data_IF_003608907159
#
_entry.id   IF_003608907159
#
_cell.length_a   1.000
_cell.length_b   1.000
_cell.length_c   1.000
_cell.angle_alpha   90.00
_cell.angle_beta   90.00
_cell.angle_gamma   90.00
#
_symmetry.space_group_name_H-M   'P 1'
#
loop_
_entity.id
_entity.type
_entity.pdbx_description
1 polymer ?
#
# COMPACT_ATOMS: atom_id res chain seq x y z
N UNK A 1 39.86 8.88 8.96
CA UNK A 1 39.37 7.94 8.57
C UNK A 1 39.04 7.17 9.93
N UNK A 2 39.35 7.53 10.94
CA UNK A 2 38.26 6.96 12.41
C UNK A 2 37.48 7.90 12.31
N UNK A 3 37.55 9.17 12.02
CA UNK A 3 35.79 9.89 12.40
C UNK A 3 35.26 9.76 11.52
N UNK A 4 35.48 9.70 9.97
CA UNK A 4 34.41 9.27 9.08
C UNK A 4 33.42 7.28 9.51
N UNK A 5 34.20 6.89 9.60
CA UNK A 5 33.45 5.13 10.57
C UNK A 5 32.83 5.99 11.76
N UNK A 6 33.31 6.59 12.46
CA UNK A 6 32.29 6.76 13.79
C UNK A 6 31.31 7.52 13.40
N UNK A 7 30.95 8.54 12.40
CA UNK A 7 29.82 9.28 12.19
C UNK A 7 28.82 8.39 11.21
N UNK A 8 29.48 7.65 10.23
CA UNK A 8 28.82 6.33 10.19
C UNK A 8 28.16 5.48 10.65
N UNK A 9 28.67 4.93 11.82
CA UNK A 9 28.33 4.12 12.54
C UNK A 9 27.23 4.65 13.84
N UNK A 10 27.49 6.20 13.81
CA UNK A 10 26.27 7.23 14.64
C UNK A 10 25.28 6.91 14.05
N UNK A 11 24.91 7.33 12.13
CA UNK A 11 24.27 7.66 11.52
C UNK A 11 23.57 5.93 11.40
N UNK A 12 23.84 4.93 11.56
CA UNK A 12 22.95 3.36 11.12
C UNK A 12 22.55 3.52 12.57
N UNK A 13 22.95 3.90 13.78
CA UNK A 13 22.38 3.41 15.02
C UNK A 13 21.23 4.29 15.02
N UNK A 14 21.54 6.23 14.71
CA UNK A 14 20.56 6.71 15.04
C UNK A 14 18.84 6.43 14.15
N UNK A 15 18.71 5.69 13.34
CA UNK A 15 17.74 4.99 12.52
C UNK A 15 16.90 6.13 11.76
N UNK A 16 17.75 7.45 11.68
CA UNK A 16 16.66 8.32 10.62
C UNK A 16 17.20 7.86 9.52
N UNK A 17 15.66 7.61 8.87
CA UNK A 17 15.57 7.02 7.69
C UNK A 17 15.30 8.77 7.04
N UNK A 18 16.14 8.57 5.49
CA UNK A 18 16.22 10.05 4.72
C UNK A 18 14.39 10.22 4.50
N UNK A 19 13.88 11.16 4.74
CA UNK A 19 12.44 11.61 4.77
C UNK A 19 12.33 11.89 3.35
N UNK A 20 11.82 11.27 2.37
CA UNK A 20 11.66 11.46 0.70
C UNK A 20 10.46 12.00 0.31
N UNK A 21 10.50 13.80 0.79
CA UNK A 21 9.35 14.39 0.69
C UNK A 21 9.40 14.64 -1.02
N UNK A 22 8.52 13.33 -1.79
CA UNK A 22 8.30 13.84 -3.10
C UNK A 22 6.88 14.30 -3.31
N UNK A 23 6.94 15.30 -4.38
CA UNK A 23 5.42 15.90 -4.16
C UNK A 23 4.43 14.82 -4.63
N UNK A 24 3.38 14.73 -3.77
CA UNK A 24 2.15 14.04 -3.66
C UNK A 24 1.34 14.31 -5.15
N UNK A 25 0.89 13.20 -6.41
CA UNK A 25 0.61 13.71 -7.30
C UNK A 25 -0.71 13.79 -7.51
N UNK A 26 -1.33 14.46 -7.85
CA UNK A 26 -3.07 15.16 -7.57
C UNK A 26 -3.65 14.41 -8.43
N UNK A 27 -4.34 13.37 -8.25
CA UNK A 27 -4.91 12.07 -9.17
C UNK A 27 -7.01 13.40 -9.75
N UNK A 28 -6.78 14.39 -9.48
CA UNK A 28 -8.02 15.02 -9.56
C UNK A 28 -8.87 14.98 -10.90
N UNK A 29 -8.38 13.80 -12.00
CA UNK A 29 -9.14 13.32 -12.88
C UNK A 29 -9.58 12.16 -12.89
N UNK A 30 -8.99 11.30 -11.82
CA UNK A 30 -9.32 9.38 -11.64
C UNK A 30 -10.37 9.81 -10.51
N UNK A 31 -11.50 9.25 -11.02
CA UNK A 31 -12.77 8.71 -9.71
C UNK A 31 -12.28 7.89 -9.14
N UNK A 32 -11.28 7.87 -8.26
CA UNK A 32 -10.74 7.34 -7.22
C UNK A 32 -11.17 7.57 -6.16
N UNK A 33 -12.18 6.95 -5.89
CA UNK A 33 -13.14 7.34 -4.53
C UNK A 33 -12.32 6.53 -2.95
N UNK A 34 -11.37 8.11 -2.90
CA UNK A 34 -10.38 7.85 -1.21
C UNK A 34 -9.43 6.47 -1.32
N UNK A 35 -8.52 6.91 -1.78
CA UNK A 35 -7.55 6.55 -0.65
C UNK A 35 -6.86 7.29 -0.07
N UNK A 36 -7.29 6.93 1.05
CA UNK A 36 -6.65 7.92 1.97
C UNK A 36 -5.22 7.12 2.31
N UNK A 37 -4.45 8.80 2.01
CA UNK A 37 -3.35 8.62 2.26
C UNK A 37 -2.79 9.43 3.80
N UNK A 38 -3.39 8.70 4.63
CA UNK A 38 -3.01 8.82 5.96
C UNK A 38 -1.83 8.29 6.66
N UNK A 39 -0.72 8.74 6.53
CA UNK A 39 0.14 8.37 7.34
C UNK A 39 0.29 8.42 9.09
N UNK A 40 0.25 7.55 9.16
CA UNK A 40 0.24 6.69 10.26
C UNK A 40 0.91 5.72 10.86
N UNK A 41 1.84 5.59 11.63
CA UNK A 41 2.88 4.35 11.94
C UNK A 41 2.42 3.81 12.80
N UNK A 42 2.30 2.10 12.96
CA UNK A 42 2.20 0.89 13.77
C UNK A 42 0.87 1.09 13.84
N UNK A 43 0.37 0.00 13.60
CA UNK A 43 -0.24 -1.29 14.08
C UNK A 43 0.37 -2.50 13.06
N UNK A 44 0.85 -3.50 13.54
CA UNK A 44 0.97 -4.93 13.23
C UNK A 44 -0.55 -5.13 13.87
N UNK A 45 -1.60 -5.33 13.19
CA UNK A 45 -2.71 -5.54 13.27
C UNK A 45 -2.84 -6.86 12.12
N UNK A 46 -3.15 -8.23 12.79
CA UNK A 46 -3.07 -9.24 11.98
C UNK A 46 -4.65 -9.04 11.64
N UNK A 47 -5.29 -8.14 10.66
CA UNK A 47 -6.47 -7.78 10.29
C UNK A 47 -6.36 -8.84 9.43
N UNK A 48 -7.60 -9.70 9.54
CA UNK A 48 -8.47 -10.90 8.53
C UNK A 48 -9.04 -10.19 7.55
N UNK A 49 -8.32 -9.56 6.89
CA UNK A 49 -8.92 -8.94 5.80
C UNK A 49 -9.65 -9.85 5.02
N UNK A 50 -10.78 -10.20 5.00
CA UNK A 50 -11.88 -11.18 3.98
C UNK A 50 -11.95 -10.59 2.95
N UNK A 51 -11.22 -10.58 1.66
CA UNK A 51 -11.54 -10.11 0.01
C UNK A 51 -12.82 -10.80 -0.34
N UNK A 52 -13.57 -10.03 -1.17
CA UNK A 52 -14.65 -10.51 -1.95
C UNK A 52 -14.19 -10.02 -3.35
N UNK A 53 -13.76 -11.23 -3.76
CA UNK A 53 -13.52 -10.92 -5.59
C UNK A 53 -14.41 -11.01 -6.45
N UNK A 54 -14.71 -10.17 -7.03
CA UNK A 54 -15.98 -10.37 -7.83
C UNK A 54 -15.35 -10.69 -9.61
N UNK A 55 -15.68 -10.96 -10.42
CA UNK A 55 -14.96 -11.35 -11.76
C UNK A 55 -16.01 -11.33 -12.78
N UNK A 56 -16.02 -10.69 -13.80
CA UNK A 56 -16.96 -10.48 -14.71
C UNK A 56 -16.51 -10.67 -16.38
N UNK A 57 -17.04 -11.65 -17.28
CA UNK A 57 -17.35 -12.03 -18.10
C UNK A 57 -17.05 -11.53 -19.10
N UNK A 58 -17.04 -10.82 -19.76
CA UNK A 58 -17.71 -9.89 -20.89
C UNK A 58 -17.53 -9.87 -22.78
N UNK A 59 -18.59 -10.22 -23.59
CA UNK A 59 -18.77 -10.35 -24.98
C UNK A 59 -19.30 -9.29 -25.48
N UNK A 60 -18.84 -8.95 -26.31
CA UNK A 60 -19.56 -7.38 -27.35
C UNK A 60 -20.58 -6.09 -26.58
N UNK A 61 -19.41 -6.39 -25.31
CA UNK A 61 -20.05 -5.14 -24.55
C UNK A 61 -21.07 -5.29 -23.42
N UNK A 62 -21.63 -6.78 -23.57
CA UNK A 62 -22.22 -7.06 -23.20
C UNK A 62 -21.86 -8.26 -21.86
N UNK A 63 -22.29 -8.23 -20.47
CA UNK A 63 -21.83 -8.88 -19.51
C UNK A 63 -22.12 -10.40 -20.27
N UNK A 64 -21.55 -11.39 -19.96
CA UNK A 64 -22.00 -13.33 -20.36
C UNK A 64 -22.22 -13.67 -18.97
N UNK A 65 -20.99 -13.49 -17.97
CA UNK A 65 -21.11 -13.98 -16.61
C UNK A 65 -20.30 -13.12 -15.86
N UNK A 66 -20.94 -13.19 -14.23
CA UNK A 66 -20.79 -12.97 -12.88
C UNK A 66 -20.15 -13.67 -12.03
N UNK A 67 -18.74 -14.13 -11.58
CA UNK A 67 -18.84 -14.76 -10.20
C UNK A 67 -17.99 -13.97 -9.30
N UNK A 68 -18.47 -13.88 -7.98
CA UNK A 68 -18.30 -13.63 -6.95
C UNK A 68 -17.47 -14.82 -5.87
N UNK A 69 -16.43 -14.63 -5.72
CA UNK A 69 -15.25 -15.20 -4.77
C UNK A 69 -15.07 -14.91 -3.86
N UNK A 70 -15.29 -15.84 -2.11
CA UNK A 70 -14.74 -15.11 -0.57
C UNK A 70 -13.48 -16.05 -0.63
N UNK A 71 -12.77 -14.86 -0.71
CA UNK A 71 -11.16 -15.58 0.03
C UNK A 71 -11.30 -14.50 1.77
N UNK A 72 -11.83 -15.90 2.89
CA UNK A 72 -11.38 -15.69 3.81
C UNK A 72 -9.83 -16.01 4.32
N UNK A 73 -9.04 -15.16 4.48
CA UNK A 73 -7.74 -15.79 4.81
C UNK A 73 -7.60 -17.11 5.67
N UNK A 74 -6.47 -18.12 5.22
CA UNK A 74 -6.47 -19.18 5.72
C UNK A 74 -5.58 -18.99 6.96
N UNK A 75 -6.00 -19.20 8.14
CA UNK A 75 -4.97 -19.56 9.51
C UNK A 75 -3.70 -19.93 8.70
#
# INVERSE_FOLDING_TARGET
MKALLLRIFRKLKSGTSPKINMPIPTFASLNLRETNIESQPMVDTHSKRTLLIKTVETRDGQVINETSQHHDDLE
#
